data_IF_499805935979
#
_entry.id   IF_499805935979
#
_cell.length_a   1.000
_cell.length_b   1.000
_cell.length_c   1.000
_cell.angle_alpha   90.00
_cell.angle_beta   90.00
_cell.angle_gamma   90.00
#
_symmetry.space_group_name_H-M   'P 1'
#
loop_
_entity.id
_entity.type
_entity.pdbx_description
1 polymer ?
#
# COMPACT_ATOMS: atom_id res chain seq x y z
N UNK A 1 -24.03 0.66 -2.03
CA UNK A 1 -24.39 1.56 -3.47
C UNK A 1 -25.78 0.53 -4.15
N UNK A 2 -26.91 1.14 -3.96
CA UNK A 2 -27.99 0.30 -4.51
C UNK A 2 -27.78 -0.68 -6.20
N UNK A 3 -28.29 -1.76 -5.67
CA UNK A 3 -28.74 -2.94 -6.75
C UNK A 3 -29.43 -2.24 -7.62
N UNK A 4 -29.09 -1.56 -8.61
CA UNK A 4 -29.92 -1.10 -10.14
C UNK A 4 -30.85 -2.36 -10.50
N UNK A 5 -31.85 -2.73 -10.23
CA UNK A 5 -32.57 -3.52 -11.19
C UNK A 5 -32.40 -3.29 -12.50
N UNK A 6 -31.14 -4.36 -13.44
CA UNK A 6 -31.73 -4.16 -14.66
C UNK A 6 -32.93 -4.11 -15.30
N UNK A 7 -33.62 -3.07 -15.82
CA UNK A 7 -34.65 -2.99 -16.93
C UNK A 7 -35.29 -4.44 -17.98
N UNK A 8 -36.00 -4.96 -17.47
CA UNK A 8 -36.16 -5.92 -18.22
C UNK A 8 -36.04 -5.96 -20.16
N UNK A 9 -36.28 -4.77 -20.77
CA UNK A 9 -35.50 -4.81 -22.12
C UNK A 9 -34.18 -4.76 -21.95
N UNK A 10 -32.98 -4.70 -21.24
CA UNK A 10 -31.72 -4.84 -21.39
C UNK A 10 -31.21 -5.99 -20.94
N UNK A 11 -32.07 -6.83 -20.40
CA UNK A 11 -31.92 -8.21 -20.31
C UNK A 11 -32.17 -9.10 -21.51
N UNK A 12 -33.47 -8.69 -21.88
CA UNK A 12 -33.83 -9.37 -23.18
C UNK A 12 -32.62 -9.46 -24.39
N UNK A 13 -32.12 -7.88 -24.42
CA UNK A 13 -31.78 -7.65 -25.15
C UNK A 13 -30.10 -8.10 -25.70
N UNK A 14 -29.65 -8.33 -24.25
CA UNK A 14 -28.54 -9.11 -24.11
C UNK A 14 -28.43 -10.50 -24.83
N UNK A 15 -29.65 -10.99 -23.87
CA UNK A 15 -29.92 -12.18 -24.70
C UNK A 15 -30.18 -12.73 -26.00
N UNK A 16 -30.41 -11.76 -26.57
CA UNK A 16 -30.93 -11.93 -28.09
C UNK A 16 -29.33 -12.11 -28.55
N UNK A 17 -28.25 -10.43 -28.32
CA UNK A 17 -27.12 -10.32 -28.85
C UNK A 17 -26.14 -11.91 -28.44
N UNK A 18 -26.38 -12.68 -27.22
CA UNK A 18 -25.59 -13.68 -26.71
C UNK A 18 -26.03 -14.53 -28.26
N UNK A 19 -27.13 -15.02 -28.61
CA UNK A 19 -28.07 -15.54 -29.05
C UNK A 19 -27.59 -15.82 -30.47
N UNK A 20 -27.22 -14.40 -31.14
CA UNK A 20 -26.91 -13.94 -32.16
C UNK A 20 -25.38 -14.62 -32.52
N UNK A 21 -24.73 -14.10 -31.59
CA UNK A 21 -23.44 -14.58 -31.44
C UNK A 21 -22.86 -15.58 -31.40
N UNK A 22 -23.69 -16.57 -31.13
CA UNK A 22 -23.80 -17.96 -31.04
C UNK A 22 -24.09 -18.34 -32.16
N UNK A 23 -24.98 -17.95 -32.73
CA UNK A 23 -25.32 -18.04 -34.47
C UNK A 23 -27.14 -19.28 -34.27
N UNK A 24 -27.44 -19.00 -32.67
CA UNK A 24 -28.86 -19.53 -32.83
C UNK A 24 -29.86 -19.01 -33.53
N UNK A 25 -29.63 -17.48 -33.75
CA UNK A 25 -30.12 -16.69 -34.71
C UNK A 25 -29.35 -16.59 -35.89
N UNK A 26 -29.66 -17.08 -37.41
CA UNK A 26 -28.84 -16.09 -38.01
C UNK A 26 -28.89 -15.48 -39.20
N UNK A 27 -27.88 -14.84 -39.25
CA UNK A 27 -27.98 -13.62 -40.39
C UNK A 27 -28.96 -13.38 -41.12
N UNK A 28 -29.42 -12.58 -41.57
CA UNK A 28 -30.66 -12.53 -42.29
C UNK A 28 -32.04 -13.34 -41.85
N UNK A 29 -31.98 -13.69 -40.39
CA UNK A 29 -33.33 -14.12 -40.31
C UNK A 29 -34.12 -13.23 -40.06
N UNK A 30 -35.18 -13.75 -40.25
CA UNK A 30 -36.65 -12.64 -39.87
C UNK A 30 -37.17 -13.07 -38.15
N UNK A 31 -37.39 -12.40 -37.03
CA UNK A 31 -37.72 -12.31 -36.47
C UNK A 31 -39.01 -11.60 -35.92
N UNK A 32 -40.37 -11.97 -35.78
CA UNK A 32 -41.30 -10.74 -35.12
C UNK A 32 -41.07 -10.73 -33.80
N UNK A 33 -41.23 -9.25 -33.30
CA UNK A 33 -41.54 -8.34 -32.15
C UNK A 33 -42.80 -9.09 -31.53
N UNK A 34 -44.28 -8.95 -32.25
CA UNK A 34 -45.38 -9.57 -31.30
C UNK A 34 -45.44 -10.69 -31.46
N UNK A 35 -44.70 -11.72 -32.25
CA UNK A 35 -45.03 -13.34 -31.95
C UNK A 35 -44.15 -13.50 -31.38
N UNK A 36 -42.61 -13.69 -31.70
CA UNK A 36 -41.57 -14.52 -31.62
C UNK A 36 -41.07 -13.92 -30.42
N UNK A 37 -40.60 -12.69 -30.14
CA UNK A 37 -40.22 -12.37 -29.46
C UNK A 37 -40.90 -11.97 -27.94
N UNK A 38 -42.09 -11.56 -27.76
CA UNK A 38 -42.72 -11.51 -26.93
C UNK A 38 -43.48 -12.49 -26.25
N UNK A 39 -43.59 -13.70 -27.09
CA UNK A 39 -44.21 -15.02 -26.72
C UNK A 39 -42.94 -15.69 -25.81
N UNK A 40 -41.76 -15.80 -26.64
CA UNK A 40 -40.39 -16.59 -26.38
C UNK A 40 -39.76 -15.51 -25.09
N UNK A 41 -39.81 -14.35 -24.66
CA UNK A 41 -39.05 -13.90 -22.88
C UNK A 41 -40.58 -13.15 -22.58
N UNK A 42 -41.91 -13.58 -23.07
CA UNK A 42 -43.08 -13.75 -21.72
C UNK A 42 -43.19 -11.79 -21.80
N UNK A 43 -42.74 -11.15 -22.07
CA UNK A 43 -43.15 -9.84 -21.93
C UNK A 43 -44.08 -9.18 -22.84
N UNK A 44 -44.34 -7.43 -22.69
CA UNK A 44 -44.78 -6.86 -23.13
C UNK A 44 -44.70 -6.63 -24.40
N UNK A 45 -45.34 -6.19 -25.56
CA UNK A 45 -45.16 -5.79 -26.58
C UNK A 45 -44.06 -4.29 -26.72
N UNK A 46 -44.61 -3.38 -26.03
CA UNK A 46 -43.42 -2.52 -25.80
C UNK A 46 -42.33 -2.71 -24.97
N UNK A 47 -42.26 -3.57 -24.89
CA UNK A 47 -40.27 -3.87 -24.02
C UNK A 47 -39.94 -4.84 -24.68
N UNK A 48 -40.37 -5.43 -25.75
CA UNK A 48 -39.92 -6.50 -26.75
C UNK A 48 -39.54 -5.26 -27.68
N UNK A 49 -40.20 -3.95 -28.10
CA UNK A 49 -40.41 -3.17 -28.93
C UNK A 49 -38.92 -2.45 -28.57
N UNK A 50 -38.56 -1.95 -26.96
CA UNK A 50 -37.47 -1.82 -26.93
C UNK A 50 -36.32 -2.00 -26.71
N UNK A 51 -36.48 -3.77 -26.83
CA UNK A 51 -35.54 -4.16 -27.01
C UNK A 51 -34.86 -4.59 -28.08
N UNK A 52 -35.42 -4.99 -29.17
CA UNK A 52 -35.45 -4.56 -30.66
C UNK A 52 -34.89 -3.28 -31.01
N UNK A 53 -35.36 -2.24 -30.60
CA UNK A 53 -35.07 -0.99 -31.16
C UNK A 53 -33.41 -0.64 -30.65
N UNK A 54 -33.15 -1.50 -29.35
CA UNK A 54 -31.60 -1.13 -28.98
C UNK A 54 -30.70 -1.70 -29.75
N UNK A 55 -31.06 -3.48 -30.42
CA UNK A 55 -30.13 -3.94 -31.29
C UNK A 55 -30.14 -3.34 -32.34
N UNK A 56 -31.15 -3.15 -32.36
CA UNK A 56 -30.74 -1.96 -34.44
C UNK A 56 -30.34 -1.01 -34.09
N UNK A 57 -30.14 -0.29 -32.82
CA UNK A 57 -28.88 1.22 -33.11
C UNK A 57 -27.68 0.70 -33.03
N UNK A 58 -27.66 -0.72 -32.63
CA UNK A 58 -26.29 -1.13 -32.21
C UNK A 58 -25.73 -1.91 -33.22
N UNK A 59 -26.79 -1.68 -34.86
CA UNK A 59 -26.47 -2.21 -35.92
C UNK A 59 -26.15 -3.55 -35.65
N UNK A 60 -26.85 -4.30 -35.00
CA UNK A 60 -26.99 -6.11 -35.31
C UNK A 60 -28.11 -6.27 -36.02
N UNK A 61 -29.05 -5.94 -35.48
CA UNK A 61 -30.74 -6.10 -36.37
C UNK A 61 -31.09 -5.08 -37.63
N UNK A 62 -31.87 -4.77 -37.97
CA UNK A 62 -32.18 -4.11 -38.58
C UNK A 62 -34.26 -4.17 -39.82
N UNK A 63 -34.46 -3.35 -38.82
CA UNK A 63 -36.05 -3.21 -38.84
C UNK A 63 -36.96 -2.51 -40.26
N UNK A 64 -37.48 -3.41 -40.94
CA UNK A 64 -37.84 -2.94 -42.29
C UNK A 64 -39.55 -2.50 -42.02
N UNK A 65 -39.70 -1.41 -42.35
CA UNK A 65 -41.26 -1.13 -42.13
C UNK A 65 -42.38 -1.87 -42.69
N UNK A 66 -43.25 -2.03 -41.61
CA UNK A 66 -44.61 -3.15 -42.13
C UNK A 66 -43.89 -4.76 -42.77
N UNK A 67 -42.51 -4.68 -42.36
CA UNK A 67 -41.75 -6.34 -43.25
C UNK A 67 -40.99 -6.70 -41.72
N UNK A 68 -41.47 -6.41 -40.80
CA UNK A 68 -41.17 -6.77 -39.44
C UNK A 68 -39.39 -6.91 -39.40
N UNK A 69 -38.56 -7.41 -38.18
CA UNK A 69 -36.84 -7.07 -38.09
C UNK A 69 -35.99 -8.35 -38.24
N UNK A 70 -35.24 -7.92 -39.08
CA UNK A 70 -34.11 -9.02 -39.32
C UNK A 70 -32.73 -9.18 -38.50
N UNK A 71 -32.28 -10.41 -38.70
CA UNK A 71 -30.74 -10.04 -38.23
C UNK A 71 -29.81 -9.51 -39.09
N UNK A 72 -29.02 -8.86 -38.87
CA UNK A 72 -28.24 -7.60 -40.02
C UNK A 72 -26.79 -8.36 -39.79
N UNK A 73 -26.43 -8.65 -38.74
CA UNK A 73 -24.78 -8.56 -38.46
C UNK A 73 -24.43 -9.71 -37.52
N UNK A 74 -23.81 -11.24 -37.10
CA UNK A 74 -23.43 -11.63 -36.16
C UNK A 74 -22.25 -11.10 -35.75
N UNK A 75 -21.00 -10.84 -36.62
CA UNK A 75 -19.97 -9.83 -36.58
C UNK A 75 -20.29 -8.81 -35.37
N UNK A 76 -20.87 -7.98 -35.53
CA UNK A 76 -21.38 -6.67 -34.39
C UNK A 76 -21.63 -7.50 -33.41
N UNK A 77 -22.62 -8.31 -33.62
CA UNK A 77 -22.96 -8.90 -31.99
C UNK A 77 -21.72 -9.57 -31.08
N UNK A 78 -20.87 -10.35 -31.90
CA UNK A 78 -19.23 -11.05 -31.13
C UNK A 78 -18.51 -9.66 -30.60
N UNK A 79 -18.39 -8.48 -31.60
CA UNK A 79 -17.92 -7.53 -31.25
C UNK A 79 -18.49 -6.72 -29.98
N UNK A 80 -19.66 -6.44 -29.98
CA UNK A 80 -20.49 -5.90 -28.86
C UNK A 80 -19.84 -6.52 -27.40
N UNK A 81 -20.51 -7.70 -27.67
CA UNK A 81 -19.90 -8.77 -26.27
C UNK A 81 -18.21 -8.53 -26.02
N UNK A 82 -17.66 -8.42 -26.91
CA UNK A 82 -15.48 -8.64 -26.48
C UNK A 82 -15.27 -6.83 -25.70
N UNK A 83 -15.81 -6.17 -26.36
CA UNK A 83 -15.93 -4.51 -25.98
C UNK A 83 -16.23 -4.32 -24.60
N UNK A 84 -18.04 -4.94 -24.57
CA UNK A 84 -18.40 -4.76 -22.92
C UNK A 84 -17.63 -5.40 -22.64
N UNK A 85 -16.97 -6.98 -22.13
CA UNK A 85 -16.38 -7.58 -21.24
C UNK A 85 -14.97 -6.99 -20.96
N UNK A 86 -14.40 -6.52 -22.09
CA UNK A 86 -12.71 -5.49 -21.65
C UNK A 86 -13.05 -4.39 -20.67
N UNK A 87 -14.04 -3.15 -21.07
CA UNK A 87 -14.35 -2.21 -19.84
C UNK A 87 -14.95 -3.07 -18.62
N UNK A 88 -15.60 -4.18 -18.27
CA UNK A 88 -16.03 -4.66 -16.95
C UNK A 88 -14.87 -5.14 -16.64
N UNK A 89 -13.88 -5.62 -17.04
CA UNK A 89 -12.88 -6.20 -16.65
C UNK A 89 -11.58 -5.70 -16.26
N UNK A 90 -11.37 -4.38 -16.70
CA UNK A 90 -10.71 -2.82 -16.60
C UNK A 90 -11.05 -2.30 -15.34
N UNK A 91 -12.14 -1.88 -15.27
CA UNK A 91 -13.29 -1.41 -14.12
C UNK A 91 -13.46 -2.64 -12.82
N UNK A 92 -12.95 -3.50 -12.85
CA UNK A 92 -12.69 -5.05 -11.86
C UNK A 92 -11.17 -4.86 -11.61
N UNK A 93 -10.27 -4.73 -12.12
CA UNK A 93 -8.77 -4.61 -11.89
C UNK A 93 -8.58 -3.11 -11.13
N UNK A 94 -9.33 -2.21 -11.81
CA UNK A 94 -8.97 -0.85 -11.13
C UNK A 94 -9.63 -0.65 -9.50
N UNK A 95 -11.03 -1.29 -9.49
CA UNK A 95 -11.40 -1.46 -7.96
C UNK A 95 -10.19 -2.72 -7.20
N UNK A 96 -9.41 -3.64 -7.77
CA UNK A 96 -8.96 -4.29 -7.15
C UNK A 96 -7.66 -3.80 -6.72
N UNK A 97 -6.60 -2.95 -7.52
CA UNK A 97 -5.67 -1.86 -7.23
C UNK A 97 -5.87 -1.21 -6.03
N UNK A 98 -7.54 -0.74 -6.26
CA UNK A 98 -7.30 0.68 -4.99
C UNK A 98 -7.54 -0.21 -3.59
N UNK A 99 -8.63 -1.11 -3.70
CA UNK A 99 -8.26 -1.75 -2.57
C UNK A 99 -7.37 -2.36 -2.03
N UNK A 100 -6.56 -3.26 -2.64
CA UNK A 100 -5.37 -3.90 -2.44
C UNK A 100 -4.02 -2.10 -1.75
N UNK A 101 -3.94 -1.43 -2.13
CA UNK A 101 -3.08 0.21 -1.86
C UNK A 101 -4.22 0.11 -0.54
N UNK A 102 -5.28 0.45 -0.37
CA UNK A 102 -5.95 0.49 0.86
C UNK A 102 -5.38 -0.30 2.07
N UNK A 103 -5.58 -1.17 1.86
CA UNK A 103 -4.92 -2.43 3.00
C UNK A 103 -3.60 -2.45 3.27
N UNK A 104 -2.55 -2.05 2.17
CA UNK A 104 -1.32 -2.18 2.43
C UNK A 104 -1.01 -0.54 2.96
N UNK A 105 -1.67 0.47 2.90
CA UNK A 105 -1.45 2.12 3.53
C UNK A 105 -2.24 1.70 5.34
N UNK A 106 -2.84 1.01 5.43
CA UNK A 106 -3.19 0.28 6.93
C UNK A 106 -2.04 -0.57 7.55
N UNK A 107 -1.22 -1.73 6.99
CA UNK A 107 -0.66 -2.25 7.47
C UNK A 107 0.94 -1.44 7.98
N UNK A 108 0.64 -0.19 6.50
CA UNK A 108 1.78 0.47 7.25
C UNK A 108 1.60 1.53 8.18
N UNK A 109 0.83 2.01 8.54
CA UNK A 109 0.37 3.00 9.62
C UNK A 109 0.82 2.32 10.95
N UNK A 110 0.38 0.58 10.82
CA UNK A 110 0.48 -0.61 11.79
C UNK A 110 1.73 -0.57 12.28
N UNK A 111 2.27 -0.70 11.27
CA UNK A 111 4.04 -0.44 11.12
C UNK A 111 5.04 0.68 11.86
N UNK A 112 4.38 1.58 11.22
CA UNK A 112 4.87 3.27 12.00
C UNK A 112 4.59 2.82 12.88
N UNK A 113 3.43 2.75 14.01
CA UNK A 113 3.13 2.40 15.45
C UNK A 113 3.70 1.86 16.10
N UNK A 114 4.25 0.65 15.89
CA UNK A 114 4.83 -0.38 16.11
C UNK A 114 6.84 0.09 16.27
N UNK A 115 7.54 1.20 15.16
CA UNK A 115 8.41 1.21 15.58
C UNK A 115 8.65 2.57 15.90
N UNK A 116 7.46 3.27 16.58
CA UNK A 116 7.46 4.36 17.26
C UNK A 116 6.89 3.67 19.18
N UNK A 117 6.56 2.95 18.93
CA UNK A 117 6.19 2.19 20.15
C UNK A 117 7.82 1.60 20.64
N UNK A 118 8.46 0.96 19.52
CA UNK A 118 9.67 0.26 20.07
C UNK A 118 11.04 1.05 20.22
N UNK A 119 10.58 2.28 19.67
CA UNK A 119 11.82 3.69 20.23
C UNK A 119 11.18 3.99 21.47
N UNK A 120 10.14 4.21 21.99
CA UNK A 120 9.11 5.06 23.10
C UNK A 120 9.78 3.64 24.18
N UNK A 121 9.80 2.88 23.84
CA UNK A 121 10.36 1.63 25.08
C UNK A 121 11.45 1.55 25.38
N UNK A 122 12.49 1.73 24.28
CA UNK A 122 14.00 1.89 23.98
C UNK A 122 14.53 2.81 24.98
N UNK A 123 13.50 4.38 24.48
CA UNK A 123 14.50 5.72 25.32
C UNK A 123 14.08 5.76 26.89
N UNK A 124 12.57 4.90 27.22
CA UNK A 124 12.28 4.88 28.52
C UNK A 124 13.27 3.90 29.30
N UNK A 125 13.85 2.82 28.47
CA UNK A 125 14.43 1.82 29.46
C UNK A 125 15.96 2.04 29.59
N UNK A 126 16.62 2.97 28.65
CA UNK A 126 18.24 3.93 29.04
C UNK A 126 17.50 5.12 29.74
N UNK A 127 16.23 5.65 29.70
CA UNK A 127 15.92 7.01 31.11
C UNK A 127 16.12 6.43 32.51
N UNK A 128 15.26 5.52 32.51
CA UNK A 128 14.87 4.53 34.08
C UNK A 128 15.78 3.58 34.22
N UNK A 129 17.08 3.70 33.74
CA UNK A 129 18.14 2.83 34.29
C UNK A 129 19.51 3.50 34.48
N UNK A 130 19.58 4.15 36.02
CA UNK A 130 20.88 4.71 36.81
C UNK A 130 21.87 4.22 36.11
N UNK A 131 22.33 2.81 35.76
CA UNK A 131 23.54 2.88 34.91
C UNK A 131 23.73 2.43 33.66
N UNK A 132 22.66 3.07 32.98
CA UNK A 132 23.02 3.15 31.59
C UNK A 132 23.98 4.43 31.08
N UNK A 133 25.76 3.63 30.94
CA UNK A 133 26.58 4.72 30.81
C UNK A 133 26.55 5.52 29.33
N UNK A 134 26.47 6.80 29.58
CA UNK A 134 27.12 7.91 28.33
C UNK A 134 28.68 7.22 27.49
N UNK A 135 28.44 7.62 26.23
CA UNK A 135 29.54 7.06 25.43
C UNK A 135 30.44 8.47 24.53
N UNK A 136 31.57 8.69 25.00
CA UNK A 136 32.27 9.81 23.99
C UNK A 136 33.72 9.03 23.59
N UNK A 137 33.28 9.06 22.39
CA UNK A 137 34.38 8.69 21.06
C UNK A 137 35.85 9.23 20.82
N UNK A 138 37.02 9.04 21.23
CA UNK A 138 38.25 9.71 21.16
C UNK A 138 38.83 10.20 19.88
N UNK A 139 38.57 11.05 19.10
CA UNK A 139 38.90 11.47 17.88
C UNK A 139 40.55 12.04 17.94
N UNK A 140 41.76 12.17 16.95
CA UNK A 140 42.44 12.92 16.47
C UNK A 140 42.23 14.05 17.27
N UNK A 141 41.39 15.02 17.28
CA UNK A 141 41.10 16.43 17.79
C UNK A 141 41.34 16.53 19.74
N UNK A 142 40.80 14.86 20.62
CA UNK A 142 40.86 14.46 21.69
C UNK A 142 41.81 15.77 22.45
N UNK A 143 41.35 16.23 23.39
CA UNK A 143 42.32 17.22 24.19
C UNK A 143 43.52 16.22 24.73
N UNK A 144 42.65 15.22 25.14
CA UNK A 144 43.64 14.61 26.52
C UNK A 144 44.44 13.13 26.04
N UNK A 145 44.58 13.13 24.54
CA UNK A 145 45.40 11.72 24.13
C UNK A 145 46.83 11.64 24.34
N UNK A 146 47.00 9.95 25.03
CA UNK A 146 47.82 10.11 25.87
C UNK A 146 48.32 10.32 27.43
N UNK A 147 47.17 11.24 27.79
CA UNK A 147 47.08 10.88 28.79
C UNK A 147 46.84 10.16 30.07
N UNK A 148 46.88 9.76 31.17
CA UNK A 148 46.44 8.99 32.22
C UNK A 148 45.07 9.24 32.49
N UNK A 149 44.38 8.27 33.20
CA UNK A 149 42.71 8.32 33.17
C UNK A 149 42.48 9.04 34.80
N UNK A 150 43.60 8.75 35.50
CA UNK A 150 44.06 9.52 36.99
C UNK A 150 44.21 11.85 36.82
N UNK A 151 44.94 11.34 35.25
CA UNK A 151 45.49 12.99 35.39
C UNK A 151 44.49 13.80 34.44
N UNK A 152 43.31 13.47 33.92
CA UNK A 152 42.09 14.03 33.89
C UNK A 152 41.03 14.72 34.88
N UNK A 153 41.55 14.07 36.02
CA UNK A 153 40.47 14.56 37.40
C UNK A 153 39.11 14.94 36.55
N UNK A 154 38.54 14.09 36.17
CA UNK A 154 37.26 14.02 35.28
C UNK A 154 36.07 14.31 36.03
N UNK A 155 35.79 14.12 37.51
CA UNK A 155 34.64 14.44 37.96
C UNK A 155 34.79 15.39 38.86
N UNK A 156 35.51 16.04 39.17
CA UNK A 156 35.43 17.63 39.45
C UNK A 156 35.70 18.56 38.30
N UNK A 157 35.43 18.33 36.89
CA UNK A 157 35.56 19.76 35.71
C UNK A 157 33.98 18.60 35.07
N UNK A 158 33.67 17.20 35.49
CA UNK A 158 32.66 16.93 34.39
C UNK A 158 31.40 16.65 35.03
N UNK A 159 31.36 16.61 36.43
CA UNK A 159 30.60 15.56 37.37
C UNK A 159 30.38 14.15 37.09
N UNK A 160 31.26 13.60 35.71
CA UNK A 160 31.34 12.36 35.43
C UNK A 160 31.50 11.75 36.21
N UNK A 161 31.14 10.01 36.12
CA UNK A 161 32.04 8.79 37.05
C UNK A 161 32.27 7.87 35.33
N UNK A 162 33.75 7.96 35.23
CA UNK A 162 34.13 6.63 34.19
C UNK A 162 33.86 5.49 34.90
N UNK A 163 33.26 4.48 33.91
CA UNK A 163 32.97 3.29 34.50
C UNK A 163 33.68 2.31 33.70
N UNK A 164 34.07 2.20 32.24
CA UNK A 164 34.56 1.52 31.25
C UNK A 164 35.64 2.47 30.33
N UNK A 165 36.00 1.82 29.82
CA UNK A 165 37.12 2.17 28.77
C UNK A 165 36.65 0.77 27.59
N UNK A 166 36.59 0.95 26.13
CA UNK A 166 36.35 0.39 25.24
C UNK A 166 37.67 0.57 24.59
N UNK A 167 38.78 -0.44 24.02
CA UNK A 167 39.84 -0.58 22.74
C UNK A 167 39.95 -1.41 22.07
N UNK A 168 39.81 -1.01 21.33
CA UNK A 168 40.32 -2.52 19.84
C UNK A 168 38.83 -3.45 20.18
N UNK A 169 38.07 -3.50 20.38
CA UNK A 169 36.90 -3.97 20.71
C UNK A 169 36.83 -4.43 22.10
N UNK A 170 37.60 -4.35 22.70
CA UNK A 170 37.45 -4.98 24.42
C UNK A 170 36.96 -4.14 25.50
N UNK A 171 36.16 -4.35 25.83
CA UNK A 171 35.59 -3.83 27.11
C UNK A 171 35.79 -3.66 27.94
N UNK A 172 37.90 -2.24 28.72
CA UNK A 172 37.62 -2.79 30.01
C UNK A 172 36.85 -1.74 31.32
N UNK A 173 36.12 -3.05 31.53
CA UNK A 173 35.47 -2.26 33.20
C UNK A 173 36.14 -1.68 34.15
N UNK A 174 35.87 -0.60 34.83
CA UNK A 174 36.90 0.48 35.59
C UNK A 174 38.36 0.37 35.53
N UNK A 175 38.60 0.95 34.22
CA UNK A 175 39.94 0.71 34.01
C UNK A 175 41.07 1.46 34.67
N UNK A 176 42.32 0.87 34.72
CA UNK A 176 43.22 1.34 35.46
C UNK A 176 43.57 2.66 35.39
N UNK A 177 43.30 3.79 36.82
CA UNK A 177 43.70 5.22 36.92
C UNK A 177 45.08 5.77 36.12
N UNK A 178 45.85 4.53 35.70
CA UNK A 178 47.42 4.85 35.22
C UNK A 178 47.30 4.75 33.42
N UNK A 179 46.07 3.77 32.86
CA UNK A 179 46.10 3.53 31.51
C UNK A 179 45.56 5.51 30.82
N UNK A 180 46.69 5.31 29.96
CA UNK A 180 46.89 6.27 28.63
C UNK A 180 45.47 6.04 27.83
N UNK A 181 44.84 7.18 27.90
CA UNK A 181 43.40 7.13 26.54
C UNK A 181 44.42 7.03 25.13
N UNK A 182 43.77 6.77 24.20
CA UNK A 182 44.30 6.50 22.90
C UNK A 182 43.24 7.03 22.14
N UNK A 183 43.82 7.39 20.57
CA UNK A 183 43.10 7.35 19.41
C UNK A 183 42.15 6.69 19.53
N UNK A 184 40.65 6.31 18.75
CA UNK A 184 39.53 5.47 19.00
C UNK A 184 39.29 4.82 20.48
N UNK A 185 39.85 5.47 21.46
CA UNK A 185 39.23 4.49 21.97
C UNK A 185 37.93 4.89 22.53
N UNK A 186 36.54 3.99 23.30
CA UNK A 186 35.49 4.64 23.39
C UNK A 186 35.17 4.79 25.51
N UNK A 187 34.99 5.94 25.58
CA UNK A 187 34.61 6.46 27.23
C UNK A 187 33.72 6.00 27.63
N UNK A 188 33.70 5.30 28.69
CA UNK A 188 31.78 5.21 29.29
C UNK A 188 31.73 5.57 30.72
N UNK A 189 30.99 6.77 31.11
CA UNK A 189 30.76 7.03 32.11
C UNK A 189 29.04 7.60 32.22
N UNK A 190 28.88 7.60 33.79
CA UNK A 190 27.84 7.85 34.56
C UNK A 190 27.75 9.30 35.46
N UNK A 191 26.32 10.00 34.69
CA UNK A 191 26.06 11.21 35.26
C UNK A 191 24.82 11.29 35.14
N UNK A 192 24.11 12.91 35.25
CA UNK A 192 23.19 13.34 35.28
C UNK A 192 23.31 13.68 33.68
N UNK A 193 22.26 14.24 33.04
CA UNK A 193 22.21 14.35 31.36
C UNK A 193 22.84 15.27 31.08
N UNK A 194 22.94 16.75 32.32
CA UNK A 194 23.89 17.52 31.64
C UNK A 194 25.45 17.28 31.87
N UNK A 195 25.54 16.58 32.52
CA UNK A 195 27.46 15.68 32.26
C UNK A 195 27.33 15.62 30.99
N UNK A 196 26.58 14.85 29.76
CA UNK A 196 26.85 14.73 28.53
C UNK A 196 27.43 16.14 28.02
N UNK A 197 27.23 17.62 27.91
CA UNK A 197 27.69 19.03 27.42
C UNK A 197 29.17 19.12 28.56
N UNK A 198 28.96 18.72 29.63
CA UNK A 198 30.27 19.17 30.20
C UNK A 198 31.75 18.13 29.56
N UNK A 199 31.27 16.49 29.76
CA UNK A 199 32.71 16.07 28.83
C UNK A 199 32.51 16.09 28.00
N UNK A 200 31.67 16.54 27.02
CA UNK A 200 31.70 16.71 25.23
C UNK A 200 32.95 18.44 25.54
N UNK A 201 32.48 19.22 25.92
CA UNK A 201 33.46 20.48 26.30
C UNK A 201 34.83 19.94 26.80
N UNK A 202 34.78 18.63 27.89
CA UNK A 202 36.28 18.75 28.46
C UNK A 202 36.81 18.01 27.32
N UNK A 203 36.39 16.96 26.64
CA UNK A 203 37.18 16.30 25.54
C UNK A 203 37.81 17.05 24.27
N UNK A 204 36.60 18.28 23.99
CA UNK A 204 36.60 18.92 22.59
C UNK A 204 36.60 20.40 23.02
#
# INVERSE_FOLDING_TARGET
MSYAKTPAYQKISRTMIDRIASGYYQEGQKLSIRTDITSEFKVSPETARKAVNYLVKLGIMHSYHGSGTVVASKDRAVQYIKNNKDEIIIDQLHNEISQSLSEQQQTWKVFQDKVTQLIDYSYKMKLNNPFNPFEIYLDHNAKYLGKSIESLNLWPNTHATLVALERENELILSPNPKSQLKEKDILYFIGKPQTIASVKTFFY
#
